data_IF_310697496161
#
_entry.id   IF_310697496161
#
_cell.length_a   1.000
_cell.length_b   1.000
_cell.length_c   1.000
_cell.angle_alpha   90.00
_cell.angle_beta   90.00
_cell.angle_gamma   90.00
#
_symmetry.space_group_name_H-M   'P 1'
#
loop_
_entity.id
_entity.type
_entity.pdbx_description
1 polymer ?
#
# COMPACT_ATOMS: atom_id res chain seq x y z
N UNK A 1 3.09 27.00 -3.51
CA UNK A 1 2.23 26.28 -2.38
C UNK A 1 2.90 25.56 -1.66
N UNK A 2 2.66 25.41 -0.52
CA UNK A 2 3.29 24.43 0.23
C UNK A 2 2.00 23.09 1.26
N UNK A 3 2.22 22.28 1.31
CA UNK A 3 1.69 21.22 2.06
C UNK A 3 2.26 20.24 2.41
N UNK A 4 2.04 20.26 3.70
CA UNK A 4 2.48 18.87 5.03
C UNK A 4 1.55 17.82 5.15
N UNK A 5 2.49 17.02 4.41
CA UNK A 5 1.36 15.42 4.63
C UNK A 5 1.69 14.63 5.84
N UNK A 6 2.79 15.20 6.80
CA UNK A 6 3.64 14.42 7.86
C UNK A 6 2.91 13.72 8.50
N UNK A 7 3.10 12.57 9.02
CA UNK A 7 2.50 11.31 9.71
C UNK A 7 1.03 10.92 9.16
N UNK A 8 0.56 11.69 8.30
CA UNK A 8 -0.70 11.03 8.05
C UNK A 8 -0.51 10.26 6.58
N UNK A 9 -2.10 8.79 7.25
CA UNK A 9 -1.79 7.25 6.84
C UNK A 9 -2.55 7.50 5.22
N UNK A 10 -1.74 6.53 4.40
CA UNK A 10 -2.49 6.51 2.97
C UNK A 10 -4.01 6.19 3.10
N UNK A 11 -4.81 6.22 2.51
CA UNK A 11 -4.82 7.38 0.95
C UNK A 11 -4.62 8.54 1.61
N UNK A 12 -4.83 9.06 2.39
CA UNK A 12 -4.98 11.03 2.52
C UNK A 12 -3.68 11.87 2.01
N UNK A 13 -2.90 11.24 1.84
CA UNK A 13 -1.76 12.01 1.73
C UNK A 13 -1.77 12.53 -0.18
N UNK A 14 -1.93 11.24 -0.72
CA UNK A 14 -2.97 11.16 -2.24
C UNK A 14 -3.52 12.33 -2.90
N UNK A 15 -5.15 12.32 -1.75
CA UNK A 15 -6.15 13.05 -2.18
C UNK A 15 -5.46 14.76 -2.08
N UNK A 16 -4.86 14.90 -0.78
CA UNK A 16 -4.71 16.35 -0.57
C UNK A 16 -3.31 16.73 -1.52
N UNK A 17 -2.60 15.97 -1.94
CA UNK A 17 -1.48 16.24 -3.02
C UNK A 17 -2.22 16.41 -4.14
N UNK A 18 -3.41 15.62 -4.87
CA UNK A 18 -4.51 16.20 -5.86
C UNK A 18 -5.24 16.90 -6.02
N UNK A 19 -5.81 17.01 -4.56
CA UNK A 19 -6.31 18.67 -4.83
C UNK A 19 -5.99 19.92 -4.71
N UNK A 20 -4.34 19.68 -3.95
CA UNK A 20 -3.75 20.73 -4.32
C UNK A 20 -3.00 21.22 -5.98
N UNK A 21 -2.89 19.91 -6.31
CA UNK A 21 -2.71 20.05 -8.10
C UNK A 21 -3.55 20.33 -9.11
N UNK A 22 -4.73 19.96 -8.41
CA UNK A 22 -6.22 20.55 -9.26
C UNK A 22 -6.36 22.20 -9.21
N UNK A 23 -6.14 22.55 -8.45
CA UNK A 23 -5.97 24.15 -8.03
C UNK A 23 -4.99 24.93 -8.34
N UNK A 24 -3.61 24.22 -8.56
CA UNK A 24 -2.30 25.19 -9.19
C UNK A 24 -2.77 25.66 -10.27
N UNK A 25 -2.04 26.89 -10.93
CA UNK A 25 -2.04 27.04 -12.06
C UNK A 25 -0.94 27.01 -12.54
N UNK A 26 -0.89 26.90 -14.40
CA UNK A 26 0.22 26.48 -14.86
C UNK A 26 1.53 27.53 -14.61
N UNK A 27 2.57 27.34 -14.47
CA UNK A 27 3.67 27.48 -14.23
C UNK A 27 3.93 27.53 -12.39
N UNK A 28 2.90 27.27 -11.86
CA UNK A 28 3.11 26.96 -10.33
C UNK A 28 3.28 25.80 -9.88
N UNK A 29 4.44 25.91 -8.75
CA UNK A 29 4.74 24.51 -7.90
C UNK A 29 4.05 24.42 -6.73
N UNK A 30 4.07 23.47 -6.07
CA UNK A 30 3.41 22.90 -5.08
C UNK A 30 4.73 22.18 -4.63
N UNK A 31 4.95 22.34 -3.43
CA UNK A 31 5.92 21.61 -2.42
C UNK A 31 5.16 21.10 -1.55
N UNK A 32 5.37 19.61 -1.10
CA UNK A 32 5.04 18.67 -0.43
C UNK A 32 5.95 18.19 0.42
N UNK A 33 5.41 17.95 1.64
CA UNK A 33 6.63 17.83 2.93
C UNK A 33 5.97 16.22 2.89
N UNK A 34 6.68 15.29 2.96
CA UNK A 34 6.47 14.03 3.47
C UNK A 34 7.74 13.25 4.77
N UNK A 35 7.21 11.95 5.12
CA UNK A 35 7.93 11.52 6.58
C UNK A 35 8.67 9.80 5.47
N UNK A 36 8.03 9.76 4.07
CA UNK A 36 8.22 9.01 3.20
C UNK A 36 8.61 8.91 1.95
N UNK A 37 9.28 8.79 1.10
CA UNK A 37 9.97 9.26 -0.46
C UNK A 37 8.53 8.55 -1.01
N UNK A 38 8.25 9.84 -2.27
CA UNK A 38 7.11 9.53 -2.70
C UNK A 38 7.01 9.06 -4.05
N UNK A 39 7.94 7.81 -3.94
CA UNK A 39 7.98 6.69 -4.73
C UNK A 39 7.00 6.27 -6.07
N UNK A 40 5.77 6.28 -4.93
CA UNK A 40 4.09 5.75 -5.49
C UNK A 40 4.06 6.84 -6.56
N UNK A 41 4.32 7.94 -6.43
CA UNK A 41 3.58 9.18 -6.85
C UNK A 41 4.16 9.78 -8.16
N UNK A 42 5.37 9.95 -8.06
CA UNK A 42 6.27 9.78 -9.64
C UNK A 42 5.84 9.32 -10.46
N UNK A 43 5.81 7.84 -10.47
CA UNK A 43 5.20 8.03 -12.31
C UNK A 43 4.08 8.67 -12.62
N UNK A 44 2.75 8.46 -11.63
CA UNK A 44 1.12 8.97 -12.41
C UNK A 44 1.66 10.62 -12.27
N UNK A 45 2.83 11.31 -11.50
CA UNK A 45 2.94 12.70 -12.04
C UNK A 45 3.28 12.66 -13.03
N UNK A 46 4.36 12.62 -13.49
CA UNK A 46 5.15 12.43 -14.60
C UNK A 46 4.49 12.22 -16.07
N UNK A 47 3.37 10.85 -15.84
CA UNK A 47 2.57 10.37 -16.72
C UNK A 47 1.31 11.93 -17.12
N UNK A 48 1.10 12.27 -15.95
CA UNK A 48 0.16 13.62 -16.22
C UNK A 48 1.04 14.86 -16.53
N UNK A 49 1.81 14.30 -16.63
CA UNK A 49 3.04 16.02 -17.62
C UNK A 49 3.71 16.91 -16.46
N UNK A 50 3.15 16.93 -14.94
CA UNK A 50 3.82 17.21 -14.11
C UNK A 50 5.56 17.17 -13.99
N UNK A 51 6.53 18.55 -13.44
CA UNK A 51 7.58 18.64 -13.62
C UNK A 51 7.71 18.36 -12.43
N UNK A 52 8.64 17.42 -11.62
CA UNK A 52 8.79 16.90 -10.61
C UNK A 52 10.21 16.79 -9.87
N UNK A 53 10.98 17.13 -8.95
CA UNK A 53 11.63 17.23 -8.43
C UNK A 53 11.91 16.78 -6.41
N UNK A 54 12.94 15.88 -5.84
CA UNK A 54 12.50 15.33 -5.05
C UNK A 54 14.14 15.43 -4.21
N UNK A 55 13.38 15.86 -2.95
CA UNK A 55 15.17 16.60 -2.40
C UNK A 55 14.60 15.61 -0.72
N UNK A 56 16.22 15.19 -0.10
CA UNK A 56 15.76 14.77 0.85
C UNK A 56 16.46 15.90 1.83
N UNK A 57 15.58 16.56 2.91
CA UNK A 57 16.55 17.10 3.89
C UNK A 57 16.07 16.55 5.51
N UNK A 58 17.31 16.43 6.35
CA UNK A 58 16.96 16.49 7.73
C UNK A 58 16.04 15.51 8.30
N UNK A 59 16.21 14.08 7.12
CA UNK A 59 15.52 13.04 7.22
C UNK A 59 13.69 13.43 6.77
N UNK A 60 13.71 14.43 6.31
CA UNK A 60 12.25 14.41 5.83
C UNK A 60 12.41 14.49 3.94
N UNK A 61 11.45 14.22 3.03
CA UNK A 61 11.01 14.19 1.85
C UNK A 61 10.25 15.00 1.77
N UNK A 62 10.95 16.11 0.42
CA UNK A 62 10.64 17.32 -0.21
C UNK A 62 10.25 16.89 -1.24
N UNK A 63 8.89 16.34 -1.77
CA UNK A 63 8.65 17.10 -3.49
C UNK A 63 7.78 18.24 -3.77
N UNK A 64 8.43 18.91 -4.79
CA UNK A 64 8.25 20.13 -6.23
C UNK A 64 7.67 19.20 -6.83
N UNK A 65 6.44 19.66 -7.37
CA UNK A 65 5.84 19.62 -8.39
C UNK A 65 5.31 20.61 -9.04
N UNK A 66 5.67 21.20 -10.14
CA UNK A 66 5.62 22.33 -10.90
C UNK A 66 4.58 21.85 -11.87
N UNK A 67 3.01 22.74 -12.13
CA UNK A 67 2.27 22.38 -13.32
C UNK A 67 2.48 22.99 -14.53
N UNK A 68 3.01 22.21 -15.54
CA UNK A 68 3.14 22.82 -16.72
C UNK A 68 1.91 22.99 -17.78
N UNK A 69 2.19 23.70 -19.01
CA UNK A 69 1.00 23.37 -20.09
C UNK A 69 0.44 21.98 -20.76
N UNK A 70 1.28 21.19 -20.43
CA UNK A 70 1.52 19.73 -20.78
C UNK A 70 0.62 19.15 -19.32
N UNK A 71 0.39 19.40 -18.61
CA UNK A 71 -0.11 19.18 -17.33
C UNK A 71 -1.61 19.41 -17.60
N UNK A 72 -2.60 17.27 -17.44
CA UNK A 72 -3.42 17.35 -17.32
C UNK A 72 -4.17 17.10 -16.04
N UNK A 73 -5.43 17.91 -15.47
CA UNK A 73 -5.87 17.50 -14.48
C UNK A 73 -5.78 16.19 -13.82
N UNK A 74 -4.90 15.78 -12.84
CA UNK A 74 -4.90 14.78 -11.83
C UNK A 74 -6.24 14.20 -11.38
N UNK A 75 -7.42 13.79 -12.22
CA UNK A 75 -8.41 12.94 -11.45
C UNK A 75 -7.94 11.34 -11.18
N UNK A 76 -7.01 11.31 -10.21
CA UNK A 76 -6.82 10.42 -8.96
C UNK A 76 -8.47 9.97 -8.89
N UNK A 77 -8.73 8.94 -9.74
CA UNK A 77 -9.95 7.93 -9.40
C UNK A 77 -8.71 7.52 -8.44
N UNK A 78 -8.80 6.82 -6.84
CA UNK A 78 -8.10 6.99 -6.01
C UNK A 78 -7.76 4.69 -6.22
N UNK A 79 -6.52 5.72 -6.98
CA UNK A 79 -5.48 3.88 -7.04
C UNK A 79 -4.82 3.82 -5.36
N UNK A 80 -5.88 3.27 -4.73
CA UNK A 80 -5.83 2.71 -3.60
C UNK A 80 -3.95 1.84 -3.81
N UNK A 81 -3.62 2.18 -2.95
CA UNK A 81 -2.27 1.55 -2.88
C UNK A 81 -1.94 0.08 -3.47
N UNK A 82 -1.95 0.14 -4.41
CA UNK A 82 -2.10 -1.25 -5.61
C UNK A 82 -2.10 -2.20 -4.67
N UNK A 83 -3.35 -2.56 -4.22
CA UNK A 83 -3.29 -3.48 -3.11
C UNK A 83 -3.43 -5.26 -4.15
N UNK A 84 -2.90 -5.13 -5.08
CA UNK A 84 -3.03 -6.31 -6.02
C UNK A 84 -1.67 -6.57 -5.71
N UNK A 85 -2.13 -7.68 -4.31
CA UNK A 85 -0.78 -9.45 -4.22
C UNK A 85 -0.66 -9.94 -5.93
N UNK A 86 0.24 -9.56 -5.92
CA UNK A 86 0.75 -9.95 -7.49
C UNK A 86 0.80 -11.00 -7.37
N UNK A 87 1.79 -11.55 -6.37
CA UNK A 87 2.01 -13.21 -5.63
C UNK A 87 1.72 -13.41 -4.34
N UNK A 88 0.88 -14.27 -3.66
CA UNK A 88 1.16 -15.22 -2.78
C UNK A 88 2.14 -15.55 -2.35
N UNK A 89 3.38 -15.12 -1.51
CA UNK A 89 4.58 -15.69 -1.36
C UNK A 89 4.23 -16.04 0.16
N UNK A 90 5.54 -16.73 0.90
CA UNK A 90 5.80 -16.80 2.27
C UNK A 90 6.41 -15.43 3.09
N UNK A 91 6.54 -14.21 2.25
CA UNK A 91 6.46 -13.30 2.82
C UNK A 91 5.74 -11.88 2.48
N UNK A 92 4.31 -12.30 1.93
CA UNK A 92 3.46 -11.85 2.30
C UNK A 92 2.70 -11.28 3.87
N UNK A 93 2.67 -10.18 3.72
CA UNK A 93 2.02 -10.13 5.13
C UNK A 93 0.57 -10.59 5.38
N UNK A 94 0.18 -10.82 6.55
CA UNK A 94 -1.03 -11.54 6.52
C UNK A 94 -1.88 -10.19 6.48
N UNK A 95 -1.96 -9.51 7.07
CA UNK A 95 -2.89 -7.93 7.03
C UNK A 95 -3.27 -7.57 5.84
N UNK A 96 -1.81 -7.68 4.67
CA UNK A 96 -2.10 -7.20 3.23
C UNK A 96 -3.54 -8.26 2.81
N UNK A 97 -2.92 -9.68 2.80
CA UNK A 97 -3.50 -11.26 2.71
C UNK A 97 -5.29 -10.52 2.67
N UNK A 98 -5.26 -10.71 3.95
CA UNK A 98 -6.87 -10.46 4.40
C UNK A 98 -7.66 -8.95 4.13
N UNK A 99 -6.65 -8.36 3.80
CA UNK A 99 -7.15 -7.11 2.78
C UNK A 99 -7.69 -7.75 1.71
N UNK A 100 -7.13 -8.03 0.63
CA UNK A 100 -7.23 -8.12 -0.20
C UNK A 100 -8.44 -9.62 -0.43
N UNK A 101 -7.93 -10.63 0.05
CA UNK A 101 -8.65 -11.75 0.14
C UNK A 101 -9.38 -12.03 1.44
N UNK A 102 -10.70 -11.10 2.38
CA UNK A 102 -11.17 -11.95 3.29
C UNK A 102 -11.38 -13.53 3.68
N UNK A 103 -11.43 -14.22 2.51
CA UNK A 103 -11.49 -15.62 2.56
C UNK A 103 -10.50 -16.33 3.05
N UNK A 104 -9.44 -15.73 2.57
CA UNK A 104 -7.90 -16.14 3.38
C UNK A 104 -8.11 -16.62 4.81
N UNK A 105 -8.93 -16.15 5.33
CA UNK A 105 -8.82 -16.19 6.55
C UNK A 105 -9.46 -17.42 7.55
N UNK A 106 -10.12 -18.20 6.67
CA UNK A 106 -10.93 -19.36 6.67
C UNK A 106 -9.89 -20.26 6.44
N UNK A 107 -8.88 -20.49 5.31
CA UNK A 107 -8.12 -21.28 5.16
C UNK A 107 -7.01 -20.96 6.12
N UNK A 108 -6.31 -19.82 6.85
CA UNK A 108 -5.39 -20.08 7.93
C UNK A 108 -6.11 -20.31 8.97
N UNK A 109 -7.41 -19.94 10.02
CA UNK A 109 -8.00 -21.00 10.59
C UNK A 109 -8.21 -22.43 10.63
N UNK A 110 -8.00 -22.85 9.64
CA UNK A 110 -8.20 -24.48 8.78
C UNK A 110 -6.58 -25.11 9.41
N UNK A 111 -5.69 -23.95 9.17
CA UNK A 111 -4.54 -24.74 9.57
C UNK A 111 -3.95 -24.28 10.56
N UNK A 112 -4.55 -23.88 11.54
CA UNK A 112 -3.88 -23.37 12.73
C UNK A 112 -4.06 -22.03 12.93
N UNK A 113 -4.29 -21.42 12.88
CA UNK A 113 -4.19 -19.89 12.63
C UNK A 113 -5.62 -18.84 13.71
N UNK A 114 -6.21 -20.02 14.49
CA UNK A 114 -6.82 -19.72 15.36
C UNK A 114 -6.54 -18.59 16.15
N UNK A 115 -5.84 -17.61 16.42
CA UNK A 115 -5.64 -16.64 17.06
C UNK A 115 -5.92 -15.60 16.53
N UNK A 116 -5.90 -15.46 14.71
CA UNK A 116 -6.37 -14.73 14.33
C UNK A 116 -8.18 -14.40 13.89
N UNK A 117 -8.64 -15.23 14.22
CA UNK A 117 -10.40 -15.53 14.04
C UNK A 117 -11.03 -13.68 15.02
N UNK A 118 -10.16 -13.94 16.12
CA UNK A 118 -10.19 -12.73 16.83
C UNK A 118 -9.95 -11.30 16.34
N UNK A 119 -11.38 -10.48 15.66
CA UNK A 119 -11.18 -9.28 15.56
C UNK A 119 -10.07 -8.72 15.66
N UNK A 120 -9.79 -7.94 17.09
CA UNK A 120 -8.80 -7.68 17.73
C UNK A 120 -7.39 -8.14 17.97
N UNK A 121 -7.01 -9.60 17.73
CA UNK A 121 -5.92 -10.00 17.31
C UNK A 121 -5.51 -10.03 16.39
N UNK A 122 -6.99 -10.26 15.18
CA UNK A 122 -6.09 -10.15 14.00
C UNK A 122 -5.94 -8.82 13.78
N UNK A 123 -6.13 -7.59 14.24
CA UNK A 123 -6.28 -6.03 13.72
C UNK A 123 -4.51 -5.85 14.53
N UNK A 124 -4.09 -6.55 15.45
CA UNK A 124 -2.53 -6.25 16.14
C UNK A 124 -1.63 -7.00 15.62
N UNK A 125 -2.00 -8.42 15.12
CA UNK A 125 -1.12 -9.82 14.99
C UNK A 125 -0.75 -9.71 13.83
N UNK A 126 -1.71 -9.33 12.98
CA UNK A 126 -2.32 -10.14 11.17
C UNK A 126 -0.82 -8.84 10.78
N UNK A 127 -0.93 -7.53 10.86
CA UNK A 127 -0.24 -6.29 10.52
C UNK A 127 1.13 -6.60 10.45
N UNK A 128 1.76 -7.25 11.84
CA UNK A 128 2.93 -7.20 11.92
C UNK A 128 3.85 -8.38 11.57
N UNK A 129 2.94 -9.43 11.02
CA UNK A 129 3.64 -11.05 11.25
C UNK A 129 3.37 -11.04 9.43
N UNK A 130 4.36 -11.93 8.86
CA UNK A 130 4.16 -12.55 7.45
C UNK A 130 3.95 -14.09 7.94
N UNK A 131 2.80 -14.35 6.08
CA UNK A 131 3.09 -16.17 6.49
C UNK A 131 4.02 -16.88 6.70
N UNK A 132 4.70 -16.99 6.38
CA UNK A 132 6.41 -17.27 6.74
C UNK A 132 6.51 -17.33 8.26
N UNK A 133 6.55 -16.18 8.99
CA UNK A 133 6.75 -15.76 10.76
C UNK A 133 5.70 -16.27 11.53
N UNK A 134 4.01 -16.26 10.63
CA UNK A 134 3.09 -17.05 11.35
C UNK A 134 3.68 -18.49 11.39
N UNK A 135 3.61 -19.34 10.10
CA UNK A 135 4.48 -20.50 10.77
C UNK A 135 5.48 -21.24 11.77
N UNK A 136 6.21 -20.25 11.81
CA UNK A 136 7.18 -20.34 13.00
C UNK A 136 6.49 -20.37 14.24
N UNK A 137 5.35 -19.25 14.66
CA UNK A 137 4.96 -18.77 15.43
C UNK A 137 4.37 -20.09 16.26
N UNK A 138 3.48 -21.01 14.82
CA UNK A 138 2.46 -21.75 15.49
C UNK A 138 3.31 -23.97 15.02
N UNK A 139 4.81 -23.58 15.14
CA UNK A 139 5.23 -24.52 14.80
C UNK A 139 4.97 -25.29 13.59
N UNK A 140 4.31 -24.86 12.57
CA UNK A 140 3.85 -25.59 11.78
C UNK A 140 4.80 -26.52 10.85
N UNK A 141 4.78 -27.54 10.05
CA UNK A 141 5.53 -28.14 9.16
C UNK A 141 5.60 -27.94 7.94
N UNK A 142 6.75 -27.46 7.08
CA UNK A 142 6.44 -27.40 5.76
C UNK A 142 5.89 -27.88 4.99
N UNK A 143 5.56 -28.97 5.13
CA UNK A 143 4.29 -30.35 4.01
C UNK A 143 3.13 -29.51 4.58
N UNK A 144 2.52 -29.07 5.68
CA UNK A 144 1.72 -28.70 5.90
C UNK A 144 1.31 -26.97 5.75
N UNK A 145 2.47 -26.24 5.65
CA UNK A 145 2.55 -25.20 4.93
C UNK A 145 2.35 -24.69 3.99
N UNK A 146 2.76 -25.66 2.66
CA UNK A 146 2.82 -25.74 1.35
C UNK A 146 1.42 -25.88 0.83
N UNK A 147 0.81 -26.96 1.26
CA UNK A 147 -0.74 -27.32 1.08
C UNK A 147 -1.53 -25.75 1.69
N UNK A 148 -1.06 -24.96 2.82
CA UNK A 148 -2.08 -23.93 3.01
C UNK A 148 -1.27 -23.17 1.78
N UNK A 149 -0.51 -22.83 1.57
CA UNK A 149 -0.50 -21.87 0.72
C UNK A 149 -0.23 -22.44 -0.90
N UNK A 150 -1.02 -23.18 -1.42
CA UNK A 150 -1.42 -23.86 -2.48
C UNK A 150 -3.12 -23.13 -2.14
N UNK A 151 -3.87 -23.59 -1.07
CA UNK A 151 -5.11 -23.38 -0.93
C UNK A 151 -5.31 -21.63 -0.79
N UNK A 152 -4.51 -21.48 0.11
CA UNK A 152 -4.23 -19.56 -0.35
C UNK A 152 -4.20 -19.34 -1.79
N UNK A 153 -3.66 -19.53 -2.56
CA UNK A 153 -3.40 -19.49 -3.74
C UNK A 153 -4.49 -19.74 -5.21
N UNK A 154 -5.13 -20.92 -4.58
CA UNK A 154 -6.58 -21.17 -5.41
C UNK A 154 -7.67 -19.85 -5.22
N UNK A 155 -7.73 -19.62 -3.86
CA UNK A 155 -8.70 -18.17 -3.69
C UNK A 155 -8.55 -17.07 -4.45
N UNK A 156 -7.33 -16.89 -5.23
CA UNK A 156 -6.98 -15.68 -5.95
C UNK A 156 -7.62 -16.47 -7.47
N UNK A 157 -7.57 -17.44 -7.99
CA UNK A 157 -7.88 -18.08 -9.11
C UNK A 157 -9.65 -17.65 -9.46
N UNK A 158 -10.06 -17.86 -7.84
CA UNK A 158 -11.86 -17.90 -7.90
C UNK A 158 -12.33 -16.48 -8.39
N UNK A 159 -11.76 -15.46 -7.87
CA UNK A 159 -12.21 -14.41 -8.06
C UNK A 159 -11.14 -12.95 -9.75
N UNK A 160 -10.33 -14.39 -10.27
CA UNK A 160 -9.89 -13.55 -11.67
C UNK A 160 -10.78 -13.57 -12.63
#
# INVERSE_FOLDING_TARGET
>A
MMLDVRGVQPPQPAIRIAEALGKLKVRETLEVIGDRPFVDFIPGLEEAGYEIEVKEVGGAFVLRVTKTENSRELSMEVRECDDKLDEITENTNVGKLLKAYPESLRVLVKYGFSPLETPGTRRSLAKTITLRKAKELIGMSDGKFEEMMEELRAIKRIKA
#
